data_IF_652361443037
#
_entry.id   IF_652361443037
#
_cell.length_a   1.000
_cell.length_b   1.000
_cell.length_c   1.000
_cell.angle_alpha   90.00
_cell.angle_beta   90.00
_cell.angle_gamma   90.00
#
_symmetry.space_group_name_H-M   'P 1'
#
loop_
_entity.id
_entity.type
_entity.pdbx_description
1 polymer ?
#
# COMPACT_ATOMS: atom_id res chain seq x y z
N UNK A 1 -11.88 -3.18 -3.12
CA UNK A 1 -11.08 -2.57 -2.18
C UNK A 1 -9.67 -2.50 -2.74
N UNK A 2 -9.05 -3.53 -2.83
CA UNK A 2 -7.22 -3.33 -3.16
C UNK A 2 -6.94 -2.88 -4.10
N UNK A 3 -7.80 -2.81 -5.75
CA UNK A 3 -7.44 -1.96 -6.10
C UNK A 3 -7.61 -0.29 -6.33
N UNK A 4 -8.34 0.28 -5.71
CA UNK A 4 -8.58 1.68 -4.90
C UNK A 4 -7.65 1.83 -4.09
N UNK A 5 -6.86 0.73 -3.30
CA UNK A 5 -5.83 1.41 -2.52
C UNK A 5 -4.34 1.56 -3.13
N UNK A 6 -4.44 0.91 -4.33
CA UNK A 6 -3.36 1.06 -5.63
C UNK A 6 -3.40 1.94 -6.13
N UNK A 7 -4.30 2.58 -6.49
CA UNK A 7 -5.01 3.86 -7.33
C UNK A 7 -4.22 5.20 -6.68
N UNK A 8 -4.75 4.97 -5.62
CA UNK A 8 -5.02 6.10 -4.16
C UNK A 8 -2.95 5.70 -3.93
N UNK A 9 -2.57 4.74 -4.32
CA UNK A 9 -1.00 4.68 -3.94
C UNK A 9 -0.22 5.64 -5.34
N UNK A 10 -1.00 5.09 -6.28
CA UNK A 10 -0.15 5.93 -7.55
C UNK A 10 0.02 7.23 -7.14
N UNK A 11 -1.17 7.87 -7.07
CA UNK A 11 -1.43 9.23 -7.11
C UNK A 11 -0.45 9.78 -6.32
N UNK A 12 -0.47 9.33 -4.91
CA UNK A 12 0.38 9.85 -4.02
C UNK A 12 1.98 9.64 -3.97
N UNK A 13 2.21 9.16 -5.22
CA UNK A 13 3.76 8.89 -5.59
C UNK A 13 4.44 8.02 -4.10
N UNK A 14 3.25 7.80 -3.34
CA UNK A 14 4.32 6.96 -2.09
C UNK A 14 4.56 5.20 -2.89
N UNK A 15 5.65 4.42 -2.47
CA UNK A 15 6.14 3.59 -2.83
C UNK A 15 5.22 2.27 -1.65
N UNK A 16 4.92 2.75 -0.41
CA UNK A 16 4.70 1.59 0.70
C UNK A 16 3.71 2.77 1.38
N UNK A 17 2.38 2.17 1.68
CA UNK A 17 0.85 2.55 2.75
C UNK A 17 0.87 1.14 3.44
N UNK A 18 0.49 2.14 4.77
CA UNK A 18 0.01 0.88 6.07
C UNK A 18 -1.59 1.36 6.06
N UNK A 19 -2.10 0.51 6.33
CA UNK A 19 -3.62 0.39 6.52
C UNK A 19 -4.07 -0.42 8.02
N UNK A 20 -4.41 0.20 8.82
CA UNK A 20 -4.70 -0.25 9.92
C UNK A 20 -6.13 -0.98 9.94
N UNK A 21 -6.46 -1.50 10.10
CA UNK A 21 -7.79 -2.19 9.80
C UNK A 21 -7.78 -3.38 11.97
N UNK A 22 -8.44 -2.22 12.32
CA UNK A 22 -8.49 -3.12 14.07
C UNK A 22 -7.28 -3.34 14.73
N UNK A 23 -6.84 -4.99 15.03
CA UNK A 23 -5.55 -5.31 15.55
C UNK A 23 -4.51 -5.50 14.22
N UNK A 24 -5.49 -5.66 13.37
CA UNK A 24 -4.27 -5.94 11.97
C UNK A 24 -3.38 -4.69 11.45
N UNK A 25 -1.93 -4.77 11.12
CA UNK A 25 -1.63 -4.39 10.26
C UNK A 25 -1.38 -4.75 9.00
N UNK A 26 -1.62 -4.05 7.54
CA UNK A 26 -2.02 -4.06 6.50
C UNK A 26 -0.76 -3.21 5.64
N UNK A 27 0.28 -3.64 5.26
CA UNK A 27 1.32 -2.83 4.19
C UNK A 27 1.18 -3.13 2.69
N UNK A 28 0.77 -2.65 2.20
CA UNK A 28 1.05 -2.22 0.62
C UNK A 28 2.16 -1.96 -0.09
N UNK A 29 2.78 -2.66 -1.13
CA UNK A 29 4.20 -2.05 -1.15
C UNK A 29 3.56 -1.90 -2.71
N UNK A 30 4.15 -0.99 -3.42
CA UNK A 30 3.26 -1.05 -5.03
C UNK A 30 4.37 -1.69 -6.02
N UNK A 31 5.72 -1.46 -5.33
CA UNK A 31 6.93 -1.48 -5.65
C UNK A 31 8.02 -3.01 -5.80
N UNK A 32 7.42 -3.96 -5.98
CA UNK A 32 8.18 -5.65 -5.74
C UNK A 32 9.67 -5.37 -5.17
N UNK A 33 10.48 -4.46 -5.89
CA UNK A 33 11.90 -4.12 -5.61
C UNK A 33 12.28 -3.83 -4.22
N UNK A 34 11.36 -3.13 -3.67
CA UNK A 34 11.51 -2.53 -2.61
C UNK A 34 11.03 -3.38 -1.48
N UNK A 35 10.96 -4.88 -1.60
CA UNK A 35 10.76 -6.29 -0.62
C UNK A 35 12.56 -7.09 -0.68
N UNK A 36 13.23 -6.95 -1.35
CA UNK A 36 14.54 -7.14 -1.92
C UNK A 36 15.37 -6.91 -0.96
#
# INVERSE_FOLDING_TARGET
TVMILAEIGKELNATVFRVWFGPMLKIFITNPDDIE
#
